data_IF_698346389864
#
_entry.id   IF_698346389864
#
_cell.length_a   1.000
_cell.length_b   1.000
_cell.length_c   1.000
_cell.angle_alpha   90.00
_cell.angle_beta   90.00
_cell.angle_gamma   90.00
#
_symmetry.space_group_name_H-M   'P 1'
#
loop_
_entity.id
_entity.type
_entity.pdbx_description
1 polymer ?
#
# COMPACT_ATOMS: atom_id res chain seq x y z
N UNK A 1 14.28 -11.75 16.90
CA UNK A 1 13.12 -11.39 16.55
C UNK A 1 12.53 -13.29 16.83
N UNK A 2 11.04 -13.03 17.28
CA UNK A 2 10.46 -14.29 17.57
C UNK A 2 9.07 -14.37 16.83
N UNK A 3 8.87 -15.74 16.04
CA UNK A 3 7.49 -15.99 15.65
C UNK A 3 6.63 -16.15 16.44
N UNK A 4 5.68 -15.85 17.09
CA UNK A 4 4.95 -16.05 18.14
C UNK A 4 3.32 -16.72 17.29
N UNK A 5 2.99 -16.72 16.29
CA UNK A 5 2.21 -17.39 15.29
C UNK A 5 2.39 -17.13 14.05
N UNK A 6 1.97 -18.84 13.52
CA UNK A 6 1.55 -18.39 11.71
C UNK A 6 0.33 -19.36 11.66
N UNK A 7 -0.19 -19.02 10.92
CA UNK A 7 -1.39 -19.31 10.44
C UNK A 7 -1.63 -18.80 8.97
N UNK A 8 -1.75 -20.12 8.21
CA UNK A 8 -1.22 -20.54 6.71
C UNK A 8 -3.47 -20.14 6.68
N UNK A 9 -3.39 -19.58 5.52
CA UNK A 9 -4.68 -18.67 4.64
C UNK A 9 -4.74 -19.40 3.12
N UNK A 10 -5.54 -20.68 3.25
CA UNK A 10 -5.38 -21.37 1.89
C UNK A 10 -6.41 -20.61 0.89
N UNK A 11 -7.19 -20.04 1.21
CA UNK A 11 -8.09 -18.85 0.31
C UNK A 11 -8.17 -17.89 0.19
N UNK A 12 -6.76 -17.36 0.91
CA UNK A 12 -5.83 -15.94 -0.04
C UNK A 12 -4.87 -16.24 -0.40
N UNK A 13 -4.29 -17.54 -0.45
CA UNK A 13 -3.18 -17.74 -0.65
C UNK A 13 -1.90 -17.35 -0.07
N UNK A 14 -2.14 -16.79 1.52
CA UNK A 14 -1.35 -15.82 2.19
C UNK A 14 -1.52 -16.61 3.62
N UNK A 15 -0.06 -16.41 4.39
CA UNK A 15 0.57 -16.85 5.53
C UNK A 15 0.32 -15.30 6.52
N UNK A 16 -0.64 -15.72 7.55
CA UNK A 16 -0.69 -14.49 8.37
C UNK A 16 0.65 -15.08 9.38
N UNK A 17 1.90 -14.10 9.69
CA UNK A 17 2.89 -14.22 10.95
C UNK A 17 2.15 -12.74 12.06
N UNK A 18 2.83 -13.60 13.30
CA UNK A 18 2.83 -12.82 14.34
C UNK A 18 4.23 -12.56 14.71
N UNK A 19 4.87 -11.70 14.70
CA UNK A 19 5.79 -11.88 15.54
C UNK A 19 6.33 -10.36 16.43
N UNK A 20 7.17 -10.91 17.81
CA UNK A 20 7.60 -9.90 18.70
C UNK A 20 8.92 -9.68 18.01
N UNK A 21 9.39 -8.43 17.84
CA UNK A 21 10.77 -7.82 17.77
C UNK A 21 11.21 -7.30 18.69
N UNK A 22 12.17 -7.30 19.37
CA UNK A 22 12.75 -6.99 20.83
C UNK A 22 14.16 -6.26 20.35
N UNK A 23 13.97 -5.17 20.68
CA UNK A 23 15.18 -3.86 20.23
C UNK A 23 15.43 -2.94 21.51
N UNK A 24 16.72 -3.03 21.64
CA UNK A 24 17.01 -2.02 22.58
C UNK A 24 17.56 -0.15 21.84
N UNK A 25 16.25 0.38 22.14
CA UNK A 25 15.97 1.61 21.56
C UNK A 25 14.81 1.98 21.37
N UNK A 26 14.89 3.12 20.04
CA UNK A 26 13.48 3.67 18.93
C UNK A 26 12.89 2.46 18.05
N UNK A 27 11.78 2.27 18.14
CA UNK A 27 10.74 1.23 17.19
C UNK A 27 11.44 1.21 15.64
N UNK A 28 11.87 -0.08 15.79
CA UNK A 28 12.79 -0.58 14.29
C UNK A 28 11.84 0.43 12.85
N UNK A 29 12.00 0.31 11.59
CA UNK A 29 11.67 0.68 10.71
C UNK A 29 11.29 -0.16 9.76
N UNK A 30 9.87 -0.20 9.56
CA UNK A 30 9.39 -1.30 8.08
C UNK A 30 10.58 -2.10 7.57
N UNK A 31 11.05 -1.16 6.79
CA UNK A 31 12.38 -2.16 5.92
C UNK A 31 13.37 -2.89 6.84
N UNK A 32 13.56 -2.55 7.98
CA UNK A 32 14.15 -2.94 8.87
C UNK A 32 13.62 -4.65 9.44
N UNK A 33 12.65 -4.66 9.99
CA UNK A 33 11.75 -5.43 10.40
C UNK A 33 11.23 -5.99 8.67
N UNK A 34 10.75 -6.08 7.40
CA UNK A 34 10.58 -7.03 6.85
C UNK A 34 12.21 -7.28 6.56
N UNK A 35 12.95 -6.87 6.32
CA UNK A 35 14.52 -7.88 6.22
C UNK A 35 14.68 -8.86 6.98
N UNK A 36 14.35 -8.43 8.72
CA UNK A 36 14.98 -9.61 9.68
C UNK A 36 13.67 -10.93 9.49
N UNK A 37 12.27 -10.43 8.65
CA UNK A 37 11.04 -11.50 8.51
C UNK A 37 11.70 -12.15 7.06
N UNK A 38 12.26 -11.78 6.19
CA UNK A 38 12.50 -12.60 5.16
C UNK A 38 13.88 -13.17 5.24
N UNK A 39 14.89 -13.07 6.51
CA UNK A 39 15.94 -14.11 6.71
C UNK A 39 15.61 -15.05 7.33
N UNK A 40 14.45 -14.82 9.10
CA UNK A 40 13.64 -15.96 9.05
C UNK A 40 12.88 -16.54 8.59
N UNK A 41 12.27 -16.26 7.83
CA UNK A 41 11.46 -17.22 7.11
C UNK A 41 12.03 -17.68 5.68
N UNK A 42 12.83 -17.23 5.25
CA UNK A 42 13.79 -17.95 4.08
C UNK A 42 13.01 -17.26 2.86
N UNK A 43 12.25 -16.29 2.73
CA UNK A 43 11.28 -15.36 1.85
C UNK A 43 12.08 -13.97 1.18
N UNK A 44 11.50 -13.76 0.23
CA UNK A 44 12.17 -12.64 -0.64
C UNK A 44 10.99 -11.58 0.24
N UNK A 45 11.54 -10.65 -0.01
CA UNK A 45 11.11 -8.93 1.00
C UNK A 45 10.06 -8.76 0.04
N UNK A 46 10.01 -8.97 -1.00
CA UNK A 46 8.64 -8.24 -1.89
C UNK A 46 7.27 -9.23 -1.79
N UNK A 47 7.71 -10.64 -0.80
CA UNK A 47 6.44 -11.36 -0.87
C UNK A 47 6.08 -11.20 0.53
N UNK A 48 6.39 -9.92 1.19
CA UNK A 48 6.26 -9.94 2.68
C UNK A 48 5.70 -8.25 2.82
N UNK A 49 4.46 -8.29 3.31
CA UNK A 49 3.92 -7.29 3.47
C UNK A 49 3.43 -7.11 5.09
N UNK A 50 4.14 -5.69 5.75
CA UNK A 50 3.56 -5.61 7.22
C UNK A 50 2.07 -4.35 6.81
N UNK A 51 1.47 -5.56 8.03
CA UNK A 51 -0.23 -4.79 7.73
C UNK A 51 0.30 -3.78 9.31
N UNK A 52 0.75 -4.48 10.27
CA UNK A 52 0.35 -3.54 11.71
C UNK A 52 1.71 -3.56 12.24
N UNK A 53 1.98 -2.65 12.75
CA UNK A 53 3.44 -2.71 13.48
C UNK A 53 2.82 -1.89 15.50
N UNK A 54 2.64 -2.77 16.25
CA UNK A 54 1.50 -2.44 17.21
C UNK A 54 3.40 -2.63 18.52
N UNK A 55 3.85 -1.21 18.89
CA UNK A 55 4.98 -1.00 19.93
C UNK A 55 4.44 -1.54 20.91
N UNK A 56 4.41 -2.21 22.27
CA UNK A 56 4.30 -2.51 23.61
C UNK A 56 4.74 -1.08 24.34
N UNK A 57 3.86 -1.05 24.94
CA UNK A 57 4.03 0.39 26.50
C UNK A 57 4.53 -0.14 27.31
N UNK A 58 5.98 0.28 27.53
CA UNK A 58 6.65 0.38 28.78
C UNK A 58 7.72 -0.81 28.62
N UNK A 59 7.79 -0.96 27.22
CA UNK A 59 9.10 -2.23 26.64
C UNK A 59 9.84 -2.48 25.74
N UNK A 60 10.34 -2.37 25.15
CA UNK A 60 11.28 -2.34 24.36
C UNK A 60 11.10 -3.45 23.21
N UNK A 61 10.01 -3.91 22.50
CA UNK A 61 9.30 -4.77 22.03
C UNK A 61 8.23 -3.87 20.91
N UNK A 62 8.11 -4.77 20.09
CA UNK A 62 7.16 -4.36 19.07
C UNK A 62 6.58 -5.99 18.59
N UNK A 63 5.35 -5.98 18.44
CA UNK A 63 4.50 -6.86 18.26
C UNK A 63 3.86 -6.23 16.27
N UNK A 64 4.64 -7.29 15.81
CA UNK A 64 4.65 -7.66 13.88
C UNK A 64 3.18 -8.06 13.45
N UNK A 65 2.50 -7.50 12.44
CA UNK A 65 1.31 -8.67 11.68
C UNK A 65 1.80 -8.22 10.41
N UNK A 66 2.42 -9.59 9.54
CA UNK A 66 2.77 -9.61 8.16
C UNK A 66 2.08 -10.72 7.81
N UNK A 67 1.68 -10.30 6.63
CA UNK A 67 1.17 -11.31 5.66
C UNK A 67 2.40 -11.51 4.61
N UNK A 68 2.51 -12.88 4.42
CA UNK A 68 3.68 -13.08 3.56
C UNK A 68 2.72 -14.31 2.09
N UNK A 69 3.02 -13.83 1.04
CA UNK A 69 2.37 -14.21 -0.12
C UNK A 69 3.54 -15.38 -0.77
N UNK A 70 2.83 -16.56 -1.30
CA UNK A 70 3.82 -17.53 -2.41
C UNK A 70 4.21 -16.69 -3.50
N UNK A 71 3.00 -15.68 -4.26
CA UNK A 71 2.94 -15.08 -5.54
C UNK A 71 3.20 -13.89 -5.35
N UNK A 72 3.95 -13.00 -6.04
CA UNK A 72 3.69 -11.61 -6.12
C UNK A 72 2.47 -11.18 -6.64
N UNK A 73 2.63 -11.67 -7.90
CA UNK A 73 1.04 -11.26 -8.40
C UNK A 73 -0.63 -10.98 -7.76
N UNK A 74 -0.31 -12.12 -6.74
CA UNK A 74 -1.42 -12.32 -5.34
C UNK A 74 -1.38 -11.04 -4.59
N UNK A 75 0.03 -10.77 -4.34
CA UNK A 75 0.05 -9.63 -3.31
C UNK A 75 -0.21 -7.95 -3.57
N UNK A 76 -0.14 -8.49 -5.27
CA UNK A 76 -0.33 -7.08 -6.18
C UNK A 76 -1.68 -6.33 -5.92
N UNK A 77 -2.89 -7.74 -5.93
CA UNK A 77 -3.92 -7.77 -6.42
C UNK A 77 -4.78 -7.39 -5.25
N UNK A 78 -4.23 -8.10 -3.91
CA UNK A 78 -4.82 -8.21 -2.68
C UNK A 78 -5.06 -7.13 -1.34
N UNK A 79 -3.47 -6.65 -1.49
CA UNK A 79 -3.47 -5.63 -0.91
C UNK A 79 -3.31 -3.97 -1.33
N UNK A 80 -3.51 -2.93 -0.47
CA UNK A 80 -4.07 -1.75 -1.01
C UNK A 80 -2.55 -0.95 -1.37
N UNK A 81 -2.54 -0.22 -2.82
CA UNK A 81 -1.69 0.20 -3.65
C UNK A 81 -0.97 1.27 -2.74
N UNK A 82 -1.18 1.80 -1.87
CA UNK A 82 -0.41 2.46 -0.56
C UNK A 82 0.39 1.54 0.72
N UNK A 83 -0.24 0.56 0.25
CA UNK A 83 0.78 -0.44 1.19
C UNK A 83 2.03 -0.56 0.29
N UNK A 84 1.98 -1.27 -1.03
CA UNK A 84 2.80 -1.64 -1.85
C UNK A 84 4.16 -0.30 -2.42
N UNK A 85 3.66 1.00 -2.60
CA UNK A 85 4.70 1.93 -2.54
C UNK A 85 5.12 2.21 -0.92
N UNK A 86 4.87 1.58 0.15
CA UNK A 86 5.87 2.03 1.53
C UNK A 86 6.32 1.01 1.28
N UNK A 87 6.65 -0.16 0.86
CA UNK A 87 7.57 -1.59 0.51
C UNK A 87 8.62 -1.83 -0.21
N UNK A 88 8.26 -0.71 -1.34
CA UNK A 88 8.89 -0.63 -2.48
C UNK A 88 10.07 0.52 -2.27
N UNK A 89 11.43 -0.21 -1.99
CA UNK A 89 12.55 0.63 -2.21
C UNK A 89 12.30 1.64 -3.53
N UNK A 90 12.50 3.16 -3.31
CA UNK A 90 13.02 3.78 -4.45
C UNK A 90 13.63 3.01 -6.04
N UNK A 91 13.99 2.19 -6.16
CA UNK A 91 15.36 1.51 -7.13
C UNK A 91 14.95 0.71 -7.80
N UNK A 92 13.23 0.31 -7.91
CA UNK A 92 12.75 -0.67 -8.89
C UNK A 92 11.05 -0.22 -9.43
N UNK A 93 11.85 1.14 -10.02
CA UNK A 93 10.79 1.32 -11.29
C UNK A 93 11.43 0.53 -12.43
N UNK A 94 11.14 -0.87 -12.81
CA UNK A 94 11.13 -1.35 -13.77
C UNK A 94 9.49 -1.26 -14.50
N UNK A 95 9.63 -0.74 -15.42
CA UNK A 95 8.09 -0.70 -16.44
C UNK A 95 7.44 -2.12 -17.05
N UNK A 96 6.70 -2.91 -17.22
CA UNK A 96 6.20 -3.69 -18.01
C UNK A 96 5.10 -4.32 -17.23
N UNK A 97 3.49 -4.22 -17.34
CA UNK A 97 2.55 -4.98 -18.36
C UNK A 97 1.91 -4.17 -18.37
N UNK A 98 1.50 -3.42 -19.45
CA UNK A 98 0.96 -3.13 -20.73
C UNK A 98 0.15 -4.61 -21.06
N UNK A 99 -1.06 -5.04 -21.25
CA UNK A 99 -1.25 -5.96 -22.16
C UNK A 99 -2.49 -6.37 -21.67
N UNK A 100 -3.82 -5.35 -22.01
CA UNK A 100 -5.41 -5.81 -22.61
C UNK A 100 -5.49 -4.46 -22.42
N UNK A 101 -5.85 -3.98 -24.16
CA UNK A 101 -6.64 -3.30 -24.57
C UNK A 101 -6.05 -2.94 -26.25
N UNK A 102 -7.01 -4.27 -26.94
CA UNK A 102 -7.22 -4.33 -28.15
C UNK A 102 -7.87 -2.63 -28.29
N UNK A 103 -7.02 -1.72 -29.35
CA UNK A 103 -7.60 -1.21 -30.29
C UNK A 103 -8.59 -2.23 -31.46
N UNK A 104 -9.41 -1.78 -32.19
CA UNK A 104 -9.75 -1.47 -33.29
C UNK A 104 -9.88 -0.06 -33.58
N UNK A 105 -9.39 1.15 -34.64
CA UNK A 105 -9.72 2.42 -34.85
C UNK A 105 -11.06 2.25 -35.94
N UNK A 106 -11.91 3.15 -35.62
CA UNK A 106 -12.46 4.35 -36.53
C UNK A 106 -12.72 6.01 -36.00
N UNK A 107 -12.42 6.57 -36.30
CA UNK A 107 -12.44 7.75 -36.24
C UNK A 107 -13.48 8.46 -37.64
N UNK A 108 -13.57 9.47 -37.70
CA UNK A 108 -14.80 10.42 -36.95
C UNK A 108 -15.88 11.11 -37.98
N UNK A 109 -16.66 12.14 -37.32
CA UNK A 109 -16.97 13.30 -38.10
C UNK A 109 -18.32 13.79 -36.79
N UNK A 110 -17.61 15.15 -36.00
CA UNK A 110 -18.06 16.20 -36.69
C UNK A 110 -19.64 16.68 -36.23
N UNK A 111 -20.19 17.39 -35.56
CA UNK A 111 -20.90 18.74 -35.54
C UNK A 111 -21.52 19.43 -34.30
N UNK A 112 -20.62 20.24 -33.93
CA UNK A 112 -21.12 21.75 -33.19
C UNK A 112 -22.07 21.61 -31.82
N UNK A 113 -21.05 22.34 -31.07
CA UNK A 113 -21.40 23.89 -30.67
C UNK A 113 -22.66 24.56 -30.89
N UNK A 114 -22.49 25.14 -29.45
CA UNK A 114 -23.48 26.33 -29.21
C UNK A 114 -23.30 26.20 -27.13
N UNK A 115 -22.57 26.64 -26.67
CA UNK A 115 -22.41 28.17 -26.47
C UNK A 115 -23.77 28.94 -25.66
N UNK A 116 -23.58 29.05 -24.45
CA UNK A 116 -24.15 30.04 -23.70
C UNK A 116 -23.37 30.21 -22.53
N UNK A 117 -22.86 31.07 -21.75
CA UNK A 117 -22.49 32.04 -20.90
C UNK A 117 -23.18 33.25 -21.20
N UNK A 118 -24.13 33.95 -19.89
CA UNK A 118 -23.03 35.07 -18.94
C UNK A 118 -23.49 34.45 -17.59
N UNK A 119 -23.23 35.08 -16.59
CA UNK A 119 -22.37 36.17 -16.10
C UNK A 119 -23.68 37.32 -15.46
N UNK A 120 -23.83 37.43 -14.64
CA UNK A 120 -24.26 38.53 -13.23
C UNK A 120 -24.23 38.45 -11.71
N UNK A 121 -23.31 39.07 -11.01
CA UNK A 121 -22.35 39.98 -10.37
C UNK A 121 -24.01 40.49 -9.38
N UNK A 122 -23.55 40.89 -8.37
CA UNK A 122 -24.00 41.62 -6.77
C UNK A 122 -24.04 41.02 -5.91
N UNK A 123 -22.92 40.94 -5.03
CA UNK A 123 -22.72 41.80 -3.93
C UNK A 123 -23.78 41.66 -2.87
N UNK A 124 -23.44 41.05 -1.63
CA UNK A 124 -23.93 41.92 -0.52
C UNK A 124 -22.88 41.49 0.61
N UNK A 125 -22.55 43.13 0.56
CA UNK A 125 -22.26 42.76 2.35
C UNK A 125 -22.74 43.06 3.40
N UNK A 126 -22.61 42.31 4.25
CA UNK A 126 -23.58 42.03 5.45
C UNK A 126 -22.74 42.44 6.40
N UNK A 127 -23.32 43.65 6.94
CA UNK A 127 -22.51 44.10 8.15
C UNK A 127 -22.50 43.25 9.71
N UNK A 128 -21.30 43.39 9.97
CA UNK A 128 -21.05 42.75 11.22
C UNK A 128 -21.00 44.21 12.24
N UNK A 129 -21.69 45.11 12.75
CA UNK A 129 -22.40 44.36 14.33
C UNK A 129 -21.59 45.03 15.30
N UNK A 130 -22.15 46.25 15.77
CA UNK A 130 -21.96 46.87 17.16
C UNK A 130 -20.33 46.76 17.34
#
# INVERSE_FOLDING_TARGET
>A
MNITKQRETPLLGRTRVTALVENEGPTPSRHTIQDSLAKELKVSRENIIIKHIFPRFGSQAVKVIAHIYKDPQKLKKLENEYLLKKHERPEEETPAQEEQAQAPAAEPVEEKATEEQPAEEAETQEQKGD
#
